data_IF_048411223423
#
_entry.id   IF_048411223423
#
_cell.length_a   1.000
_cell.length_b   1.000
_cell.length_c   1.000
_cell.angle_alpha   90.00
_cell.angle_beta   90.00
_cell.angle_gamma   90.00
#
_symmetry.space_group_name_H-M   'P 1'
#
loop_
_entity.id
_entity.type
_entity.pdbx_description
1 polymer ?
#
# COMPACT_ATOMS: atom_id res chain seq x y z
N UNK A 1 -28.98 -7.89 -11.35
CA UNK A 1 -30.09 -8.71 -11.94
C UNK A 1 -29.66 -9.48 -12.52
N UNK A 2 -29.71 -11.00 -11.99
CA UNK A 2 -28.82 -12.26 -12.60
C UNK A 2 -29.80 -12.52 -14.04
N UNK A 3 -29.00 -12.42 -14.95
CA UNK A 3 -29.27 -12.93 -16.34
C UNK A 3 -28.60 -14.70 -16.96
N UNK A 4 -29.71 -15.85 -16.68
CA UNK A 4 -29.35 -16.55 -16.95
C UNK A 4 -28.78 -16.81 -18.81
N UNK A 5 -28.06 -17.85 -18.81
CA UNK A 5 -27.39 -17.75 -20.02
C UNK A 5 -28.17 -19.16 -20.84
N UNK A 6 -28.04 -19.28 -22.13
CA UNK A 6 -28.01 -20.45 -22.82
C UNK A 6 -27.27 -21.71 -22.78
N UNK A 7 -27.75 -22.92 -22.68
CA UNK A 7 -27.09 -24.24 -22.37
C UNK A 7 -26.39 -24.84 -23.97
N UNK A 8 -25.26 -25.04 -23.48
CA UNK A 8 -25.30 -26.76 -24.19
C UNK A 8 -24.66 -26.65 -25.32
N UNK A 9 -23.02 -26.83 -25.64
CA UNK A 9 -22.15 -27.39 -26.83
C UNK A 9 -20.52 -28.08 -26.28
N UNK A 10 -20.66 -29.72 -26.29
CA UNK A 10 -19.70 -30.08 -26.25
C UNK A 10 -18.40 -29.74 -25.38
N UNK A 11 -18.68 -30.15 -24.32
CA UNK A 11 -17.23 -30.22 -23.64
C UNK A 11 -16.13 -30.98 -23.89
N UNK A 12 -15.40 -30.99 -24.65
CA UNK A 12 -14.03 -31.43 -25.27
C UNK A 12 -13.10 -31.57 -23.97
N UNK A 13 -12.16 -32.86 -23.37
CA UNK A 13 -11.65 -33.20 -22.71
C UNK A 13 -10.60 -32.23 -22.75
N UNK A 14 -10.33 -31.28 -21.74
CA UNK A 14 -8.53 -30.21 -21.69
C UNK A 14 -9.01 -28.65 -21.45
N UNK A 15 -10.20 -28.21 -21.03
CA UNK A 15 -10.72 -26.72 -20.26
C UNK A 15 -10.30 -27.39 -19.12
N UNK A 16 -9.08 -26.37 -18.76
CA UNK A 16 -8.38 -25.88 -17.25
C UNK A 16 -9.16 -25.29 -15.94
N UNK A 17 -9.42 -25.56 -14.87
CA UNK A 17 -10.29 -24.29 -14.30
C UNK A 17 -10.97 -23.22 -14.58
N UNK A 18 -12.41 -22.84 -15.09
CA UNK A 18 -12.43 -21.70 -15.32
C UNK A 18 -12.17 -20.14 -14.45
N UNK A 19 -11.03 -19.55 -14.80
CA UNK A 19 -10.63 -18.17 -14.45
C UNK A 19 -11.38 -17.20 -14.29
N UNK A 20 -12.25 -16.69 -13.45
CA UNK A 20 -12.72 -15.81 -12.69
C UNK A 20 -11.40 -14.51 -12.52
N UNK A 21 -12.01 -13.17 -13.20
CA UNK A 21 -11.56 -11.99 -12.98
C UNK A 21 -12.20 -10.84 -12.39
N UNK A 22 -11.56 -10.09 -11.71
CA UNK A 22 -12.24 -8.88 -11.10
C UNK A 22 -12.24 -7.59 -11.67
N UNK A 23 -12.90 -7.06 -12.03
CA UNK A 23 -12.98 -5.72 -13.26
C UNK A 23 -12.41 -4.58 -11.89
N UNK A 24 -11.79 -3.29 -12.46
CA UNK A 24 -11.63 -2.21 -12.27
C UNK A 24 -12.79 -1.26 -12.26
N UNK A 25 -13.45 -0.41 -11.81
CA UNK A 25 -14.28 0.51 -11.95
C UNK A 25 -14.00 1.47 -12.81
N UNK A 26 -14.91 2.00 -14.00
CA UNK A 26 -14.10 3.38 -14.11
C UNK A 26 -14.14 4.51 -13.38
N UNK A 27 -14.05 4.53 -12.37
CA UNK A 27 -14.47 5.53 -11.06
C UNK A 27 -12.86 5.56 -10.76
N UNK A 28 -12.17 4.29 -10.86
CA UNK A 28 -10.68 4.80 -10.32
C UNK A 28 -9.81 5.17 -11.09
N UNK A 29 -10.58 5.45 -12.55
CA UNK A 29 -9.88 6.31 -13.41
C UNK A 29 -9.62 7.85 -13.62
N UNK A 30 -7.86 8.18 -13.10
CA UNK A 30 -7.98 9.41 -12.44
C UNK A 30 -8.88 10.33 -13.55
N UNK A 31 -9.68 11.83 -12.84
CA UNK A 31 -10.82 12.88 -13.17
C UNK A 31 -11.65 11.99 -14.21
N UNK A 32 -12.05 10.95 -13.90
CA UNK A 32 -13.39 10.33 -14.42
C UNK A 32 -14.18 11.40 -13.40
N UNK A 33 -15.54 11.76 -14.15
CA UNK A 33 -16.61 12.15 -13.40
C UNK A 33 -17.41 10.87 -13.60
N UNK A 34 -18.33 11.22 -12.28
CA UNK A 34 -19.89 10.20 -12.16
C UNK A 34 -20.22 10.40 -13.47
N UNK A 35 -20.80 11.64 -14.02
CA UNK A 35 -21.57 11.82 -15.08
C UNK A 35 -20.84 11.41 -16.12
N UNK A 36 -19.65 10.88 -16.56
CA UNK A 36 -18.68 10.38 -17.77
C UNK A 36 -18.94 9.17 -17.53
N UNK A 37 -18.56 8.30 -16.45
CA UNK A 37 -18.53 6.72 -15.88
C UNK A 37 -19.82 6.22 -16.51
N UNK A 38 -21.18 7.17 -16.07
CA UNK A 38 -22.37 6.82 -16.01
C UNK A 38 -22.72 6.42 -17.42
N UNK A 39 -22.10 7.81 -18.56
CA UNK A 39 -22.78 7.25 -19.56
C UNK A 39 -21.67 6.63 -20.42
N UNK A 40 -20.46 6.36 -20.22
CA UNK A 40 -19.46 5.04 -20.53
C UNK A 40 -20.45 3.86 -20.31
N UNK A 41 -21.22 3.44 -19.13
CA UNK A 41 -22.07 2.25 -18.87
C UNK A 41 -23.04 2.09 -19.58
N UNK A 42 -23.83 3.50 -19.56
CA UNK A 42 -25.08 2.74 -20.04
C UNK A 42 -25.15 2.98 -21.94
N UNK A 43 -23.73 3.13 -22.29
CA UNK A 43 -23.44 3.22 -23.89
C UNK A 43 -23.46 1.94 -24.03
N UNK A 44 -23.09 1.21 -23.47
CA UNK A 44 -22.51 -0.20 -23.59
C UNK A 44 -23.86 -0.94 -24.56
N UNK A 45 -23.24 -2.26 -25.35
CA UNK A 45 -21.90 -2.38 -26.07
C UNK A 45 -21.34 -1.62 -26.41
N UNK A 46 -20.30 -1.28 -27.19
CA UNK A 46 -19.69 -0.33 -27.52
C UNK A 46 -18.92 -1.00 -29.27
N UNK A 47 -19.28 -0.64 -30.33
CA UNK A 47 -18.45 -1.53 -31.25
C UNK A 47 -17.18 -1.03 -32.16
N UNK A 48 -16.81 0.32 -31.89
CA UNK A 48 -15.49 0.85 -32.22
C UNK A 48 -15.15 1.80 -31.32
N UNK A 49 -14.08 2.60 -31.24
CA UNK A 49 -13.38 3.85 -30.72
C UNK A 49 -14.02 4.92 -30.97
N UNK A 50 -14.71 5.48 -32.11
CA UNK A 50 -15.27 6.12 -32.93
C UNK A 50 -17.01 6.34 -31.98
N UNK A 51 -17.25 4.71 -31.77
CA UNK A 51 -18.65 4.45 -31.70
C UNK A 51 -18.50 5.10 -30.15
N UNK A 52 -17.39 4.70 -28.86
CA UNK A 52 -17.47 5.35 -27.72
C UNK A 52 -17.39 6.37 -27.47
N UNK A 53 -16.54 7.40 -28.83
CA UNK A 53 -16.46 8.38 -28.63
C UNK A 53 -17.85 9.26 -28.86
N UNK A 54 -18.64 9.12 -29.71
CA UNK A 54 -19.88 9.50 -29.93
C UNK A 54 -20.77 9.53 -28.94
N UNK A 55 -20.84 8.62 -28.46
CA UNK A 55 -21.84 7.96 -28.03
C UNK A 55 -21.58 8.56 -26.48
N UNK A 56 -20.81 8.14 -25.84
CA UNK A 56 -20.06 8.03 -24.40
C UNK A 56 -19.56 9.71 -23.82
N UNK A 57 -19.27 10.13 -25.23
CA UNK A 57 -18.46 11.64 -25.08
C UNK A 57 -17.91 12.05 -23.58
N UNK A 58 -16.66 10.87 -23.74
CA UNK A 58 -15.55 11.30 -22.47
C UNK A 58 -14.70 12.41 -23.24
N UNK A 59 -14.49 13.31 -22.19
CA UNK A 59 -13.53 14.41 -22.05
C UNK A 59 -11.87 13.58 -22.42
N UNK A 60 -11.34 14.38 -23.04
CA UNK A 60 -9.87 14.06 -23.79
C UNK A 60 -9.16 13.65 -22.67
N UNK A 61 -9.05 14.44 -21.49
CA UNK A 61 -7.87 13.85 -20.84
C UNK A 61 -9.16 12.37 -20.16
N UNK A 62 -9.97 12.03 -20.10
CA UNK A 62 -10.61 10.67 -19.58
C UNK A 62 -10.22 9.91 -20.60
N UNK A 63 -10.57 9.79 -21.99
CA UNK A 63 -10.41 8.94 -23.06
C UNK A 63 -8.73 8.85 -23.22
N UNK A 64 -7.83 9.61 -23.18
CA UNK A 64 -6.69 9.51 -23.16
C UNK A 64 -5.91 8.43 -21.83
N UNK A 65 -6.62 8.57 -20.79
CA UNK A 65 -6.37 8.01 -19.50
C UNK A 65 -6.53 6.14 -19.34
N UNK A 66 -7.98 6.45 -20.19
CA UNK A 66 -8.67 4.54 -20.28
C UNK A 66 -7.75 3.78 -21.57
N UNK A 67 -7.48 4.59 -22.28
CA UNK A 67 -6.21 4.26 -23.64
C UNK A 67 -4.54 3.99 -22.77
N UNK A 68 -4.31 4.53 -21.84
CA UNK A 68 -3.07 4.40 -21.34
C UNK A 68 -3.05 2.80 -20.34
N UNK A 69 -4.25 2.59 -19.73
CA UNK A 69 -4.32 1.67 -18.88
C UNK A 69 -5.10 0.39 -19.29
N UNK A 70 -5.65 0.45 -20.20
CA UNK A 70 -5.95 -0.47 -21.42
C UNK A 70 -7.25 -1.07 -21.01
N UNK A 71 -8.40 -0.23 -21.09
CA UNK A 71 -9.50 0.02 -20.53
C UNK A 71 -10.40 0.13 -21.86
N UNK A 72 -9.48 0.45 -23.46
CA UNK A 72 -9.70 0.58 -24.68
C UNK A 72 -9.24 0.11 -25.56
N UNK A 73 -8.19 -1.08 -24.75
CA UNK A 73 -7.26 -2.53 -25.83
C UNK A 73 -8.29 -2.94 -26.72
N UNK A 74 -9.39 -3.54 -26.20
CA UNK A 74 -10.45 -3.93 -27.65
C UNK A 74 -10.15 -3.26 -28.80
N UNK A 75 -10.11 -1.99 -28.88
CA UNK A 75 -10.50 -1.17 -30.64
C UNK A 75 -9.43 -1.12 -30.76
N UNK A 76 -8.02 -1.45 -30.67
CA UNK A 76 -7.28 -0.78 -31.57
C UNK A 76 -6.39 -2.01 -31.15
N UNK A 77 -4.81 -1.68 -31.92
CA UNK A 77 -3.77 -2.82 -32.46
C UNK A 77 -2.59 -2.53 -31.00
N UNK A 78 -2.55 -1.44 -30.55
CA UNK A 78 -2.06 -0.74 -29.20
C UNK A 78 -2.27 0.44 -28.70
N UNK A 79 -1.53 0.81 -27.72
CA UNK A 79 -1.85 1.37 -26.83
C UNK A 79 -1.56 3.07 -27.58
N UNK A 80 -0.36 3.54 -28.23
CA UNK A 80 -0.47 4.20 -29.09
C UNK A 80 -1.02 4.46 -29.92
N UNK A 81 -1.31 3.81 -31.08
CA UNK A 81 -2.58 3.89 -31.97
C UNK A 81 -3.74 4.38 -31.78
N UNK A 82 -4.21 3.68 -30.59
CA UNK A 82 -5.56 4.51 -29.91
C UNK A 82 -5.06 5.79 -29.53
N UNK A 83 -4.20 5.99 -29.16
CA UNK A 83 -3.89 7.94 -28.39
C UNK A 83 -4.11 8.60 -29.66
N UNK A 84 -3.22 8.11 -30.06
CA UNK A 84 -3.28 8.85 -31.94
C UNK A 84 -4.61 9.06 -32.50
N UNK A 85 -5.20 8.15 -32.66
CA UNK A 85 -6.85 8.07 -32.89
C UNK A 85 -7.57 9.29 -32.05
N UNK A 86 -7.23 8.81 -30.59
CA UNK A 86 -8.31 9.97 -30.10
C UNK A 86 -7.82 11.35 -30.15
N UNK A 87 -6.54 11.32 -30.69
CA UNK A 87 -5.55 13.01 -31.03
C UNK A 87 -6.75 13.89 -32.48
N UNK A 88 -6.65 12.85 -33.22
CA UNK A 88 -7.65 12.24 -34.37
C UNK A 88 -9.21 12.99 -34.40
N UNK A 89 -9.58 12.18 -33.98
CA UNK A 89 -11.20 12.85 -33.31
C UNK A 89 -11.43 13.62 -32.49
N UNK A 90 -10.89 13.84 -31.51
CA UNK A 90 -10.76 15.39 -30.91
C UNK A 90 -10.26 16.42 -31.72
N UNK A 91 -9.71 16.28 -32.73
CA UNK A 91 -9.27 17.74 -33.75
C UNK A 91 -10.27 17.77 -34.85
N UNK A 92 -10.55 16.55 -35.01
CA UNK A 92 -12.39 16.42 -36.27
C UNK A 92 -13.55 17.43 -35.50
N UNK A 93 -13.75 16.86 -34.12
CA UNK A 93 -14.88 17.34 -33.30
C UNK A 93 -14.69 19.08 -33.28
N UNK A 94 -13.57 19.11 -33.06
CA UNK A 94 -13.46 20.99 -32.65
C UNK A 94 -13.46 21.55 -34.34
N UNK A 95 -12.89 20.83 -35.42
CA UNK A 95 -13.52 21.49 -36.72
C UNK A 95 -14.17 21.56 -37.23
N UNK A 96 -15.54 20.31 -36.60
CA UNK A 96 -16.57 20.42 -36.83
C UNK A 96 -17.47 21.55 -36.24
N UNK A 97 -17.08 21.73 -35.01
CA UNK A 97 -17.48 23.07 -34.11
C UNK A 97 -17.03 24.06 -34.81
N UNK A 98 -15.75 24.16 -35.38
CA UNK A 98 -15.76 25.83 -36.11
C UNK A 98 -15.84 25.74 -37.53
N UNK A 99 -17.15 25.03 -38.02
CA UNK A 99 -17.62 24.97 -38.98
C UNK A 99 -17.20 24.59 -40.33
N UNK A 100 -15.66 23.87 -39.91
CA UNK A 100 -15.48 22.98 -41.17
C UNK A 100 -15.81 21.91 -41.59
N UNK A 101 -16.95 21.74 -42.92
CA UNK A 101 -17.22 20.30 -42.79
C UNK A 101 -16.68 18.86 -42.58
N UNK A 102 -16.65 18.10 -42.14
CA UNK A 102 -15.81 16.99 -42.21
C UNK A 102 -15.63 16.30 -43.97
N UNK A 103 -14.98 16.15 -44.80
CA UNK A 103 -15.38 15.21 -45.71
C UNK A 103 -15.81 13.82 -45.64
N UNK A 104 -16.77 13.54 -45.99
CA UNK A 104 -17.36 12.06 -45.97
C UNK A 104 -16.06 11.45 -46.01
N UNK A 105 -15.96 10.66 -44.50
CA UNK A 105 -15.31 9.56 -44.66
C UNK A 105 -16.46 8.36 -44.32
N UNK A 106 -17.43 7.40 -45.46
CA UNK A 106 -18.53 6.80 -44.95
C UNK A 106 -19.27 6.65 -43.74
N UNK A 107 -20.44 6.22 -43.83
CA UNK A 107 -20.95 5.36 -43.41
C UNK A 107 -20.65 3.78 -43.17
N UNK A 108 -20.20 3.39 -41.99
CA UNK A 108 -19.95 1.87 -41.61
C UNK A 108 -21.31 1.60 -40.68
N UNK A 109 -21.77 0.83 -41.67
CA UNK A 109 -23.05 -0.06 -41.00
C UNK A 109 -22.34 -1.06 -39.85
N UNK A 110 -23.54 -1.07 -38.59
CA UNK A 110 -23.06 -2.35 -37.95
C UNK A 110 -22.63 -3.70 -38.22
N UNK A 111 -21.18 -3.97 -38.32
CA UNK A 111 -20.03 -4.95 -38.71
C UNK A 111 -19.32 -5.59 -37.41
N UNK A 112 -18.68 -6.42 -37.35
CA UNK A 112 -18.01 -6.63 -36.16
C UNK A 112 -16.44 -5.66 -35.87
N UNK A 113 -16.14 -4.85 -35.22
CA UNK A 113 -15.57 -4.23 -34.36
C UNK A 113 -14.83 -3.62 -35.48
N UNK A 114 -14.73 -2.64 -35.87
CA UNK A 114 -13.99 -2.36 -36.99
C UNK A 114 -12.48 -1.81 -35.74
N UNK A 115 -11.49 -2.37 -35.52
CA UNK A 115 -10.42 -2.14 -35.16
C UNK A 115 -9.98 -0.78 -35.98
N UNK A 116 -9.17 -0.38 -35.35
CA UNK A 116 -8.76 1.06 -35.24
C UNK A 116 -7.52 0.62 -36.19
N UNK A 117 -7.58 1.34 -37.72
CA UNK A 117 -6.24 0.80 -38.69
C UNK A 117 -4.91 1.33 -37.83
N UNK A 118 -3.37 0.35 -38.12
CA UNK A 118 -2.43 0.28 -37.17
C UNK A 118 -1.50 1.64 -37.64
N UNK A 119 -1.10 2.19 -37.32
CA UNK A 119 -0.13 3.60 -37.44
C UNK A 119 1.43 2.82 -37.61
N UNK A 120 1.06 1.74 -37.51
CA UNK A 120 2.53 0.81 -37.21
C UNK A 120 3.44 1.09 -35.67
N UNK A 121 3.12 2.27 -34.68
CA UNK A 121 3.70 2.32 -33.72
C UNK A 121 4.01 1.39 -33.00
N UNK A 122 4.59 1.09 -32.28
CA UNK A 122 5.10 0.46 -30.81
C UNK A 122 4.48 0.90 -29.92
N UNK A 123 4.09 -0.26 -29.06
CA UNK A 123 3.30 -0.50 -27.82
C UNK A 123 3.72 0.54 -27.04
N UNK A 124 3.43 0.71 -25.85
CA UNK A 124 4.04 1.15 -24.53
C UNK A 124 4.39 -0.08 -23.81
N UNK A 125 5.88 0.41 -23.79
CA UNK A 125 6.68 -0.67 -22.71
C UNK A 125 6.06 -1.00 -21.66
N UNK A 126 6.84 -2.04 -20.86
CA UNK A 126 6.37 -2.35 -19.86
C UNK A 126 6.69 -1.54 -18.98
N UNK A 127 7.47 -0.65 -18.88
CA UNK A 127 7.90 0.63 -18.35
C UNK A 127 6.71 1.65 -17.86
N UNK A 128 6.39 1.51 -18.81
CA UNK A 128 5.27 2.75 -19.63
C UNK A 128 4.28 2.53 -19.03
N UNK A 129 3.93 1.13 -19.71
CA UNK A 129 2.37 0.50 -18.97
C UNK A 129 2.53 0.63 -17.15
N UNK A 130 3.39 0.60 -16.94
CA UNK A 130 3.39 0.21 -15.33
C UNK A 130 3.20 1.76 -14.42
N UNK A 131 3.82 2.45 -15.33
CA UNK A 131 3.69 4.43 -15.08
C UNK A 131 2.65 4.67 -15.25
N UNK A 132 1.99 4.10 -16.60
CA UNK A 132 0.76 4.65 -16.77
C UNK A 132 -0.65 4.34 -16.00
N UNK A 133 -0.47 3.21 -15.17
CA UNK A 133 -1.33 2.26 -13.93
C UNK A 133 -0.82 3.16 -12.91
N UNK A 134 0.37 3.34 -12.57
CA UNK A 134 0.31 4.08 -10.97
C UNK A 134 -0.22 5.53 -11.47
N UNK A 135 0.47 6.37 -12.39
CA UNK A 135 -0.27 7.37 -12.26
C UNK A 135 -1.40 7.82 -12.66
N UNK A 136 -2.22 7.01 -13.15
CA UNK A 136 -4.19 7.07 -13.49
C UNK A 136 -4.47 6.27 -12.97
N UNK A 137 -4.17 4.91 -12.25
CA UNK A 137 -5.29 4.46 -11.05
C UNK A 137 -4.68 4.35 -10.14
N UNK A 138 -3.69 4.79 -9.72
CA UNK A 138 -3.13 4.94 -8.42
C UNK A 138 -2.54 3.25 -8.21
N UNK A 139 -2.63 2.38 -8.71
CA UNK A 139 -2.06 0.97 -8.22
C UNK A 139 -1.51 0.30 -9.58
N UNK A 140 -0.97 -0.65 -9.46
CA UNK A 140 -0.21 -1.95 -10.58
C UNK A 140 -1.53 -2.55 -10.73
N UNK A 141 -1.33 -3.48 -12.06
CA UNK A 141 -2.77 -3.76 -12.34
C UNK A 141 -2.43 -5.33 -13.31
N UNK A 142 -0.89 -4.88 -13.85
CA UNK A 142 -0.38 -5.89 -15.43
C UNK A 142 0.89 -6.34 -14.31
N UNK A 143 1.93 -5.71 -13.44
CA UNK A 143 2.93 -6.60 -12.89
C UNK A 143 2.85 -5.83 -11.38
N UNK A 144 3.35 -6.35 -10.27
CA UNK A 144 3.49 -5.66 -9.09
C UNK A 144 4.90 -4.63 -9.32
N UNK A 145 5.12 -3.33 -8.70
CA UNK A 145 6.33 -2.60 -8.49
C UNK A 145 7.66 -3.18 -8.39
N UNK A 146 7.54 -4.32 -7.30
CA UNK A 146 8.71 -4.65 -6.53
C UNK A 146 9.21 -5.77 -7.27
N UNK A 147 8.98 -5.95 -8.48
CA UNK A 147 8.80 -7.00 -9.46
C UNK A 147 10.05 -6.95 -10.01
N UNK A 148 10.16 -4.94 -10.48
CA UNK A 148 11.79 -4.92 -11.36
C UNK A 148 12.84 -4.79 -10.01
N UNK A 149 12.30 -5.22 -8.89
CA UNK A 149 13.91 -4.91 -7.93
C UNK A 149 14.02 -6.46 -7.18
N UNK A 150 13.51 -7.55 -7.85
CA UNK A 150 13.58 -8.67 -7.48
C UNK A 150 14.99 -9.10 -7.17
N UNK A 151 15.73 -9.12 -7.91
CA UNK A 151 17.02 -9.28 -8.36
C UNK A 151 18.20 -8.84 -7.41
N UNK A 152 17.82 -7.41 -7.15
CA UNK A 152 18.28 -7.02 -5.99
C UNK A 152 18.48 -6.56 -5.00
N UNK A 153 16.93 -6.92 -4.24
CA UNK A 153 16.58 -7.51 -3.08
C UNK A 153 17.11 -8.97 -2.66
N UNK A 154 16.84 -10.14 -3.74
CA UNK A 154 18.14 -11.15 -3.81
C UNK A 154 19.65 -11.25 -3.19
N UNK A 155 19.80 -9.91 -3.84
CA UNK A 155 21.56 -9.88 -3.80
C UNK A 155 22.03 -8.71 -2.55
N UNK A 156 20.70 -8.44 -1.99
CA UNK A 156 20.96 -7.73 -0.57
C UNK A 156 20.69 -8.72 0.38
N UNK A 157 19.77 -9.74 -0.12
CA UNK A 157 20.09 -11.11 1.27
C UNK A 157 18.32 -10.44 1.82
N UNK A 158 17.53 -9.36 1.29
CA UNK A 158 16.50 -8.76 1.50
C UNK A 158 15.60 -10.59 1.86
N UNK A 159 14.81 -10.12 3.18
CA UNK A 159 13.64 -11.39 3.62
C UNK A 159 12.37 -10.89 3.00
N UNK A 160 11.88 -11.93 2.27
CA UNK A 160 10.25 -11.65 1.40
C UNK A 160 9.72 -11.49 2.56
N UNK A 161 8.43 -11.06 2.69
CA UNK A 161 7.04 -10.85 3.80
C UNK A 161 6.45 -12.51 3.96
N UNK A 162 5.98 -13.15 2.68
CA UNK A 162 6.24 -14.66 2.97
C UNK A 162 7.04 -15.51 3.95
N UNK A 163 8.27 -15.20 4.00
CA UNK A 163 9.22 -15.58 4.84
C UNK A 163 9.37 -15.31 5.96
N UNK A 164 8.82 -14.34 6.54
CA UNK A 164 8.93 -13.38 8.04
C UNK A 164 8.53 -14.12 8.78
N UNK A 165 7.92 -15.03 8.77
CA UNK A 165 6.61 -16.17 9.18
C UNK A 165 7.56 -17.03 9.68
N UNK A 166 8.81 -17.48 9.19
CA UNK A 166 9.87 -18.25 9.85
C UNK A 166 11.24 -18.02 10.59
N UNK A 167 11.31 -16.18 9.98
CA UNK A 167 12.50 -15.84 10.93
C UNK A 167 12.53 -15.89 12.79
N UNK A 168 13.48 -15.85 13.08
CA UNK A 168 13.51 -16.40 14.60
C UNK A 168 13.18 -14.75 15.10
N UNK A 169 12.74 -14.77 16.63
CA UNK A 169 12.20 -13.33 17.46
C UNK A 169 13.85 -12.80 17.53
N UNK A 170 13.97 -11.40 17.23
CA UNK A 170 15.21 -10.65 17.57
C UNK A 170 16.19 -10.89 16.73
N UNK A 171 15.96 -11.73 15.19
CA UNK A 171 16.72 -11.62 14.05
C UNK A 171 16.52 -10.54 13.31
N UNK A 172 17.62 -9.56 12.91
CA UNK A 172 18.08 -8.87 12.06
C UNK A 172 17.70 -8.54 10.96
N UNK A 173 16.93 -8.19 10.27
CA UNK A 173 16.74 -8.52 8.75
C UNK A 173 16.41 -7.24 8.17
N UNK A 174 16.63 -7.75 6.73
CA UNK A 174 16.19 -6.50 5.88
C UNK A 174 15.13 -6.85 4.90
N UNK A 175 14.08 -6.12 5.02
CA UNK A 175 12.72 -5.83 4.08
C UNK A 175 12.69 -4.93 3.88
N UNK A 176 11.76 -5.01 2.12
CA UNK A 176 11.61 -3.71 1.22
C UNK A 176 10.37 -3.92 0.92
N UNK A 177 9.66 -2.73 0.27
CA UNK A 177 8.61 -2.55 0.15
C UNK A 177 7.65 -1.37 -0.49
N UNK A 178 6.77 -0.99 -1.39
CA UNK A 178 5.87 -0.04 -1.71
C UNK A 178 5.19 0.44 -0.29
N UNK A 179 5.17 1.74 0.20
CA UNK A 179 4.15 1.92 1.31
C UNK A 179 3.11 2.22 0.96
N UNK A 180 2.44 0.95 1.50
CA UNK A 180 1.58 1.19 1.26
C UNK A 180 0.21 1.97 2.58
N UNK A 181 1.08 2.23 3.80
CA UNK A 181 0.19 2.89 4.69
C UNK A 181 1.14 3.49 5.53
N UNK A 182 0.93 4.49 6.35
CA UNK A 182 1.56 5.12 7.26
C UNK A 182 1.29 5.78 8.40
N UNK A 183 1.57 5.63 9.51
CA UNK A 183 0.71 6.45 10.27
C UNK A 183 1.36 6.75 11.70
N UNK A 184 1.37 7.90 12.29
CA UNK A 184 1.83 8.22 13.87
C UNK A 184 0.91 8.30 14.76
N UNK A 185 0.27 7.45 15.46
CA UNK A 185 -0.49 7.60 16.31
C UNK A 185 0.08 8.79 17.61
N UNK A 186 -0.68 9.31 18.37
CA UNK A 186 0.32 9.50 19.70
C UNK A 186 -0.14 8.75 20.53
N UNK A 187 1.14 8.56 21.80
CA UNK A 187 1.17 8.06 22.99
C UNK A 187 1.38 8.52 23.94
N UNK A 188 1.03 7.95 24.90
CA UNK A 188 0.64 8.64 26.65
C UNK A 188 2.18 9.13 26.91
N UNK A 189 2.97 8.31 26.95
CA UNK A 189 3.94 9.07 26.95
C UNK A 189 5.19 10.23 26.56
N UNK A 190 3.90 10.51 25.15
CA UNK A 190 4.51 12.14 24.50
C UNK A 190 5.51 11.69 22.75
N UNK A 191 6.32 10.40 23.32
CA UNK A 191 6.94 9.87 22.07
C UNK A 191 6.04 9.72 21.19
N UNK A 192 6.88 9.48 19.73
CA UNK A 192 6.14 9.31 18.47
C UNK A 192 6.35 7.78 18.43
N UNK A 193 5.60 6.89 17.82
CA UNK A 193 5.87 5.76 16.94
C UNK A 193 5.45 6.01 15.65
N UNK A 194 6.07 5.36 14.76
CA UNK A 194 5.80 5.91 13.16
C UNK A 194 5.54 4.49 13.13
N UNK A 195 4.34 3.93 12.65
CA UNK A 195 3.45 2.50 11.67
C UNK A 195 3.95 2.34 10.31
N UNK A 196 4.67 1.46 9.61
CA UNK A 196 4.74 1.71 8.33
C UNK A 196 4.17 0.18 7.61
N UNK A 197 2.93 0.47 6.57
CA UNK A 197 2.84 -1.31 5.87
C UNK A 197 3.87 -1.01 4.73
N UNK A 198 4.76 -2.23 4.78
CA UNK A 198 4.95 -2.38 3.00
C UNK A 198 4.57 -3.18 2.56
N UNK A 199 4.40 -3.16 1.00
CA UNK A 199 4.15 -4.83 -0.13
C UNK A 199 4.92 -4.82 -0.70
N UNK A 200 5.66 -6.05 -0.55
CA UNK A 200 6.52 -6.74 -1.26
C UNK A 200 6.20 -7.76 -2.67
N UNK A 201 5.27 -7.38 -2.60
CA UNK A 201 4.41 -8.56 -4.19
C UNK A 201 3.95 -9.83 -3.11
N UNK A 202 4.60 -10.50 -2.22
CA UNK A 202 4.93 -11.63 -1.49
C UNK A 202 3.81 -11.89 -0.18
N UNK A 203 3.51 -10.43 0.48
CA UNK A 203 2.63 -10.11 1.34
C UNK A 203 2.90 -9.10 1.61
N UNK A 204 2.07 -8.35 2.81
CA UNK A 204 2.48 -7.35 3.53
C UNK A 204 3.52 -6.96 4.55
N UNK A 205 4.06 -6.50 4.89
CA UNK A 205 5.05 -6.20 6.44
C UNK A 205 5.17 -4.91 7.14
N UNK A 206 4.41 -5.23 8.46
CA UNK A 206 4.08 -4.05 9.40
C UNK A 206 5.34 -4.10 10.17
N UNK A 207 5.79 -3.00 10.01
CA UNK A 207 7.05 -1.76 10.37
C UNK A 207 6.89 -0.87 11.72
N UNK A 208 7.40 -0.79 12.54
CA UNK A 208 7.28 0.14 13.82
C UNK A 208 8.54 0.68 14.34
N UNK A 209 8.37 2.23 14.04
CA UNK A 209 9.85 2.83 14.39
C UNK A 209 9.73 4.10 15.29
N UNK A 210 10.35 3.16 16.34
CA UNK A 210 10.42 3.90 17.51
C UNK A 210 11.28 5.36 17.94
N UNK A 211 11.02 6.35 18.49
CA UNK A 211 11.77 7.66 18.92
C UNK A 211 13.14 7.29 18.57
N UNK A 212 14.06 6.69 19.04
CA UNK A 212 15.66 6.01 19.26
C UNK A 212 15.85 5.68 17.79
N UNK A 213 14.79 5.59 16.88
CA UNK A 213 15.45 4.75 15.40
C UNK A 213 15.26 6.29 14.42
N UNK A 214 14.40 7.37 14.71
CA UNK A 214 13.65 8.32 13.98
C UNK A 214 15.01 9.49 13.23
N UNK A 215 15.81 9.40 13.90
CA UNK A 215 17.13 10.55 13.25
C UNK A 215 17.76 9.91 12.46
N UNK A 216 17.67 8.30 11.94
CA UNK A 216 17.91 7.42 10.86
C UNK A 216 17.11 7.45 10.12
N UNK A 217 16.18 7.33 9.93
CA UNK A 217 14.63 6.71 9.34
C UNK A 217 13.72 7.63 8.88
N UNK A 218 13.26 8.47 10.28
CA UNK A 218 11.65 9.41 10.06
C UNK A 218 11.71 10.10 8.37
N UNK A 219 12.74 10.53 7.86
CA UNK A 219 12.88 11.66 7.23
C UNK A 219 12.49 10.59 5.35
N UNK A 220 12.92 10.03 5.52
CA UNK A 220 12.69 8.58 4.45
C UNK A 220 11.27 7.93 4.57
N UNK A 221 11.17 7.54 5.53
CA UNK A 221 9.65 6.90 5.77
C UNK A 221 8.80 8.22 5.12
N UNK A 222 8.75 9.23 5.62
CA UNK A 222 7.69 10.11 5.26
C UNK A 222 7.76 10.10 3.86
N UNK A 223 9.11 10.73 2.95
CA UNK A 223 9.32 11.10 1.84
C UNK A 223 9.40 10.14 0.76
N UNK A 224 9.90 8.63 1.15
CA UNK A 224 10.61 7.60 0.29
C UNK A 224 8.74 6.62 -0.26
N UNK A 225 8.67 6.80 -1.04
CA UNK A 225 7.54 5.98 -1.43
C UNK A 225 8.24 4.00 -1.74
N UNK A 226 9.47 3.77 -2.15
CA UNK A 226 10.24 2.57 -1.95
C UNK A 226 11.07 2.53 -0.79
N UNK A 227 11.09 1.82 -0.39
CA UNK A 227 11.50 1.55 1.45
C UNK A 227 12.67 -0.11 1.30
N UNK A 228 13.43 0.31 1.52
CA UNK A 228 14.39 -0.93 2.18
C UNK A 228 14.74 -0.25 3.31
N UNK A 229 14.13 -1.33 4.72
CA UNK A 229 14.14 -1.38 6.20
C UNK A 229 15.08 -2.22 6.82
N UNK A 230 16.20 -1.75 7.65
CA UNK A 230 16.67 -2.80 8.63
C UNK A 230 16.05 -3.02 9.85
N UNK A 231 15.80 -3.82 10.54
CA UNK A 231 14.73 -3.61 11.79
C UNK A 231 15.43 -5.28 11.94
N UNK A 232 14.74 -5.48 13.45
CA UNK A 232 15.05 -6.78 14.04
C UNK A 232 13.14 -6.98 14.46
N UNK A 233 12.82 -8.76 14.27
CA UNK A 233 11.52 -8.99 14.11
C UNK A 233 11.16 -9.36 15.64
N UNK A 234 9.84 -8.76 15.67
CA UNK A 234 9.04 -8.99 17.23
C UNK A 234 8.10 -9.68 16.95
N UNK A 235 8.07 -10.66 17.87
CA UNK A 235 6.92 -11.62 17.78
C UNK A 235 5.94 -11.19 18.78
N UNK A 236 4.73 -11.18 18.92
CA UNK A 236 3.62 -10.76 19.96
C UNK A 236 2.37 -12.19 20.01
N UNK A 237 2.89 -13.03 19.56
CA UNK A 237 2.11 -13.95 19.69
C UNK A 237 1.83 -15.32 18.51
N UNK A 238 1.43 -16.35 18.68
CA UNK A 238 1.34 -17.31 17.45
C UNK A 238 1.33 -16.77 16.36
N UNK A 239 0.74 -15.84 15.83
CA UNK A 239 0.44 -15.78 14.54
C UNK A 239 0.45 -13.89 14.29
N UNK A 240 1.46 -13.21 15.16
CA UNK A 240 1.45 -11.60 15.25
C UNK A 240 3.06 -11.64 14.86
N UNK A 241 3.56 -10.57 14.35
CA UNK A 241 4.90 -10.87 14.12
C UNK A 241 4.84 -8.97 13.54
N UNK A 242 6.17 -8.40 14.19
CA UNK A 242 6.42 -6.98 12.86
C UNK A 242 7.93 -6.81 13.05
N UNK A 243 8.34 -5.67 12.00
CA UNK A 243 9.87 -5.45 11.84
C UNK A 243 9.74 -4.39 12.83
N UNK A 244 10.59 -4.05 14.32
CA UNK A 244 11.18 -2.82 14.23
C UNK A 244 12.16 -2.28 13.80
N UNK A 245 11.80 -1.23 13.00
CA UNK A 245 12.87 -0.49 12.00
C UNK A 245 14.00 0.35 12.78
N UNK A 246 15.04 0.22 12.54
CA UNK A 246 16.20 0.79 13.00
C UNK A 246 16.64 1.48 12.15
N UNK A 247 17.13 1.24 11.05
CA UNK A 247 17.16 2.57 9.59
C UNK A 247 16.16 2.34 8.31
N UNK A 248 16.08 3.28 7.48
CA UNK A 248 15.66 2.78 6.29
C UNK A 248 16.08 3.48 5.12
N UNK A 249 16.11 3.38 4.04
CA UNK A 249 16.58 3.58 2.86
C UNK A 249 15.60 3.64 1.88
N UNK A 250 15.50 4.56 0.75
CA UNK A 250 14.82 4.74 -0.17
C UNK A 250 15.30 3.70 -1.47
N UNK A 251 14.69 2.50 -1.97
CA UNK A 251 15.48 1.78 -2.54
C UNK A 251 15.42 1.72 -3.70
N UNK A 252 14.28 3.04 -4.31
CA UNK A 252 14.87 3.35 -5.63
C UNK A 252 15.87 4.28 -6.14
N UNK A 253 16.78 5.58 -4.78
CA UNK A 253 18.07 5.90 -4.99
C UNK A 253 18.95 4.60 -4.63
N UNK A 254 18.69 3.47 -3.93
CA UNK A 254 19.85 2.42 -3.88
C UNK A 254 19.71 1.69 -4.97
N UNK A 255 18.48 1.79 -6.15
CA UNK A 255 18.40 0.79 -7.27
C UNK A 255 19.76 1.48 -8.56
N UNK A 256 19.53 2.72 -8.33
CA UNK A 256 20.10 4.19 -9.36
C UNK A 256 21.76 3.92 -8.71
N UNK A 257 22.26 3.90 -7.09
CA UNK A 257 23.60 3.63 -6.87
C UNK A 257 24.04 1.89 -6.94
N UNK A 258 23.35 0.94 -7.23
CA UNK A 258 23.83 -0.36 -7.97
C UNK A 258 24.25 0.05 -9.25
N UNK A 259 23.01 0.73 -10.10
CA UNK A 259 23.81 0.90 -11.52
C UNK A 259 24.74 1.68 -11.78
N UNK A 260 25.21 2.31 -10.90
CA UNK A 260 26.35 3.20 -11.11
C UNK A 260 27.63 3.07 -10.81
N UNK A 261 27.54 2.34 -8.94
CA UNK A 261 28.56 1.91 -8.61
C UNK A 261 28.72 0.70 -8.65
N UNK A 262 27.87 -0.69 -8.74
CA UNK A 262 27.74 -2.04 -7.95
C UNK A 262 27.40 -1.95 -6.58
N UNK A 263 27.28 -3.42 -6.13
CA UNK A 263 26.81 -3.80 -4.70
C UNK A 263 27.20 -3.29 -3.43
N UNK A 264 28.84 -3.00 -3.98
CA UNK A 264 29.83 -2.45 -3.08
C UNK A 264 29.59 -0.86 -2.73
N UNK A 265 29.23 -0.21 -3.64
CA UNK A 265 28.55 0.77 -3.20
C UNK A 265 27.44 0.51 -2.56
N UNK A 266 26.81 0.19 -2.38
CA UNK A 266 24.85 0.25 -2.15
C UNK A 266 25.42 -0.37 -0.40
N UNK A 267 26.75 -1.26 -0.54
CA UNK A 267 27.13 -2.03 1.23
C UNK A 267 27.68 -0.98 1.72
N UNK A 268 28.26 -0.38 1.25
CA UNK A 268 29.18 1.29 1.94
C UNK A 268 27.66 1.88 2.75
N UNK A 269 26.99 2.43 1.51
CA UNK A 269 25.74 3.19 2.07
C UNK A 269 24.97 2.83 2.87
N UNK A 270 24.40 1.41 3.44
CA UNK A 270 23.81 0.58 4.29
C UNK A 270 24.66 0.41 5.28
N UNK A 271 26.39 0.55 5.27
CA UNK A 271 26.91 0.69 6.78
C UNK A 271 26.88 1.73 7.36
N UNK A 272 27.12 3.61 6.53
CA UNK A 272 26.76 4.03 6.93
C UNK A 272 25.05 4.45 7.67
N UNK A 273 24.26 4.16 7.52
CA UNK A 273 22.99 3.62 8.32
C UNK A 273 22.64 3.45 9.42
N UNK A 274 23.76 3.09 10.29
CA UNK A 274 22.98 2.33 11.39
C UNK A 274 24.40 1.47 12.12
N UNK A 275 24.06 0.78 13.28
CA UNK A 275 25.09 0.09 14.08
C UNK A 275 25.35 -1.36 13.30
N UNK A 276 26.76 -1.57 12.41
CA UNK A 276 27.05 -3.06 11.75
C UNK A 276 26.64 -4.31 12.46
N UNK A 277 26.12 -4.71 11.83
CA UNK A 277 25.88 -6.17 11.98
C UNK A 277 27.24 -6.71 11.83
N UNK A 278 27.72 -7.32 12.73
CA UNK A 278 28.64 -8.65 12.71
C UNK A 278 28.54 -9.70 12.10
N UNK A 279 29.47 -9.74 10.73
CA UNK A 279 28.95 -10.84 9.82
C UNK A 279 30.04 -12.26 11.00
N UNK A 280 29.95 -12.66 11.82
CA UNK A 280 30.36 -13.65 12.18
C UNK A 280 29.62 -14.32 13.05
N UNK A 281 28.57 -15.04 13.72
CA UNK A 281 28.36 -16.04 14.44
C UNK A 281 29.50 -17.00 13.88
N UNK A 282 30.63 -17.23 15.26
CA UNK A 282 31.41 -18.55 15.24
C UNK A 282 31.25 -18.51 16.86
N UNK A 283 30.55 -19.24 17.75
CA UNK A 283 31.18 -19.83 19.16
C UNK A 283 32.77 -19.89 18.95
N UNK A 284 33.01 -19.06 19.95
CA UNK A 284 33.77 -19.87 20.80
C UNK A 284 34.01 -18.97 22.47
N UNK A 285 33.69 -19.94 23.30
CA UNK A 285 33.48 -19.09 25.16
C UNK A 285 34.62 -18.25 25.70
N UNK A 286 35.02 -17.76 26.05
CA UNK A 286 36.47 -17.18 26.64
C UNK A 286 36.18 -15.58 27.15
N UNK A 287 36.05 -15.33 28.52
CA UNK A 287 36.17 -13.93 29.18
C UNK A 287 35.95 -12.67 29.06
N UNK A 288 35.32 -11.85 29.59
CA UNK A 288 35.56 -10.45 29.59
C UNK A 288 36.19 -10.02 30.66
N UNK A 289 37.25 -8.86 30.42
CA UNK A 289 38.04 -8.49 31.46
C UNK A 289 37.43 -7.24 32.16
N UNK A 290 37.04 -7.02 33.20
CA UNK A 290 36.88 -6.25 34.19
C UNK A 290 37.94 -5.41 34.28
N UNK A 291 37.59 -3.90 34.09
CA UNK A 291 38.09 -2.73 34.26
C UNK A 291 37.58 -2.13 35.51
N UNK A 292 38.78 -1.81 36.88
CA UNK A 292 37.74 -1.54 38.14
C UNK A 292 38.54 -0.19 38.09
N UNK A 293 37.22 1.06 38.87
CA UNK A 293 37.31 2.27 38.99
C UNK A 293 36.58 2.31 40.52
N UNK A 294 37.09 2.60 41.45
CA UNK A 294 36.75 2.65 42.75
C UNK A 294 36.06 4.01 43.52
N UNK A 295 35.24 2.88 44.02
CA UNK A 295 34.14 3.94 45.26
C UNK A 295 35.18 4.25 46.22
N UNK A 296 34.74 5.47 47.18
CA UNK A 296 34.10 4.74 48.81
C UNK A 296 33.30 6.75 48.96
N UNK A 297 32.26 6.27 49.46
CA UNK A 297 31.35 4.99 50.34
C UNK A 297 30.31 5.45 51.03
N UNK A 298 29.31 4.92 51.34
CA UNK A 298 28.45 3.99 52.39
C UNK A 298 27.13 5.12 52.59
N UNK A 299 26.05 4.51 52.93
CA UNK A 299 25.62 3.42 53.40
C UNK A 299 24.00 3.57 53.18
N UNK A 300 23.73 1.82 53.04
CA UNK A 300 22.85 1.10 53.44
C UNK A 300 21.27 0.94 52.80
N UNK A 301 20.54 0.20 52.19
CA UNK A 301 20.89 -1.17 52.38
C UNK A 301 19.70 -2.32 51.70
N UNK A 302 19.76 -3.44 51.45
CA UNK A 302 19.38 -4.71 51.09
C UNK A 302 17.95 -4.34 50.04
N UNK A 303 18.04 -4.99 49.02
CA UNK A 303 16.96 -5.91 48.28
C UNK A 303 17.12 -7.23 48.23
N UNK A 304 15.63 -7.63 48.22
CA UNK A 304 15.62 -9.12 47.45
C UNK A 304 13.91 -9.36 47.51
N UNK A 305 13.62 -9.09 46.19
CA UNK A 305 12.89 -9.96 45.19
C UNK A 305 11.52 -10.59 45.90
N UNK A 306 10.77 -11.02 45.02
CA UNK A 306 9.66 -12.37 45.04
C UNK A 306 8.28 -12.62 43.66
N UNK A 307 8.91 -13.21 43.18
CA UNK A 307 7.91 -14.00 42.17
C UNK A 307 6.61 -14.33 42.73
N UNK A 308 5.60 -14.02 42.34
CA UNK A 308 4.05 -14.38 43.00
C UNK A 308 3.66 -15.45 42.26
N UNK A 309 3.69 -16.43 42.62
CA UNK A 309 2.42 -17.82 42.51
C UNK A 309 1.24 -17.81 43.28
N UNK A 310 0.14 -18.43 43.16
CA UNK A 310 -1.13 -18.21 43.70
C UNK A 310 -1.61 -18.99 44.91
N UNK A 311 -2.64 -18.68 45.62
CA UNK A 311 -3.70 -19.10 45.90
C UNK A 311 -3.84 -18.80 47.39
N UNK A 312 -5.28 -18.35 47.52
CA UNK A 312 -6.04 -18.92 49.13
C UNK A 312 -6.10 -17.91 49.83
N UNK A 313 -6.84 -17.69 51.24
CA UNK A 313 -7.80 -18.35 51.45
C UNK A 313 -8.97 -17.08 51.99
N UNK A 314 -9.87 -17.14 53.46
CA UNK A 314 -11.15 -17.73 53.07
C UNK A 314 -12.00 -16.50 53.37
N UNK A 315 -13.48 -16.54 53.55
CA UNK A 315 -14.45 -15.48 53.87
C UNK A 315 -14.52 -15.28 55.10
N UNK A 316 -14.65 -14.03 55.44
CA UNK A 316 -16.73 -13.98 55.86
C UNK A 316 -16.58 -12.47 56.90
N UNK A 317 -17.58 -11.59 56.54
CA UNK A 317 -18.46 -10.31 57.40
C UNK A 317 -17.74 -8.77 57.98
N UNK A 318 -18.20 -8.29 57.34
CA UNK A 318 -19.03 -7.08 57.41
C UNK A 318 -19.01 -5.90 58.80
N UNK A 319 -19.21 -4.76 58.21
CA UNK A 319 -19.36 -3.66 58.92
C UNK A 319 -18.42 -2.30 58.83
N UNK A 320 -19.36 -1.74 57.55
CA UNK A 320 -20.01 -0.55 57.66
C UNK A 320 -19.74 0.72 57.95
N UNK A 321 -20.00 1.73 56.82
CA UNK A 321 -19.84 3.16 56.96
C UNK A 321 -18.65 3.84 56.64
N UNK A 322 -18.62 5.19 55.61
CA UNK A 322 -19.50 5.58 55.05
C UNK A 322 -18.36 7.08 54.06
N UNK A 323 -18.86 6.82 53.11
CA UNK A 323 -18.02 8.27 51.85
C UNK A 323 -17.70 7.71 50.44
N UNK A 324 -18.38 7.66 49.58
CA UNK A 324 -18.81 7.12 48.02
C UNK A 324 -18.24 8.03 46.99
N UNK A 325 -16.96 8.24 46.49
CA UNK A 325 -16.25 8.25 45.35
C UNK A 325 -16.82 7.91 44.09
N UNK A 326 -16.41 8.36 42.94
CA UNK A 326 -17.28 7.95 41.35
C UNK A 326 -16.72 6.69 41.20
N UNK A 327 -17.77 5.91 40.74
CA UNK A 327 -18.22 4.32 39.97
C UNK A 327 -17.09 4.07 39.08
N UNK A 328 -16.15 2.97 39.35
CA UNK A 328 -16.04 1.84 38.12
C UNK A 328 -17.59 0.90 38.03
N UNK A 329 -17.25 1.01 36.81
CA UNK A 329 -17.27 -0.11 35.98
C UNK A 329 -19.17 -0.51 35.34
N UNK A 330 -19.42 -0.14 34.25
CA UNK A 330 -20.32 -0.43 33.54
C UNK A 330 -19.94 -1.11 32.44
N UNK A 331 -19.84 -2.18 31.55
CA UNK A 331 -19.26 -2.52 30.21
C UNK A 331 -20.75 -2.88 29.81
N UNK A 332 -21.01 -2.85 28.48
CA UNK A 332 -22.31 -3.37 27.52
C UNK A 332 -22.09 -3.99 26.98
N UNK A 333 -22.51 -5.08 27.05
CA UNK A 333 -22.57 -6.50 26.09
C UNK A 333 -23.48 -5.99 25.22
N UNK A 334 -22.82 -6.74 23.70
CA UNK A 334 -24.49 -6.57 22.50
C UNK A 334 -24.48 -7.90 22.09
N UNK A 335 -25.83 -8.17 21.88
CA UNK A 335 -26.29 -9.24 21.83
C UNK A 335 -25.55 -10.55 20.73
N UNK A 336 -24.41 -9.74 20.05
CA UNK A 336 -23.20 -10.27 18.99
C UNK A 336 -21.79 -10.96 19.44
N UNK A 337 -22.38 -10.43 21.23
CA UNK A 337 -21.07 -11.56 21.94
C UNK A 337 -19.52 -10.35 22.23
N UNK A 338 -19.13 -8.86 21.61
CA UNK A 338 -18.56 -8.25 22.16
C UNK A 338 -19.20 -7.52 22.89
N UNK A 339 -18.19 -7.36 23.54
CA UNK A 339 -18.07 -6.31 25.07
C UNK A 339 -17.33 -4.98 24.91
N UNK A 340 -18.19 -3.64 24.74
CA UNK A 340 -17.35 -2.07 24.61
C UNK A 340 -17.77 -1.57 26.04
N UNK A 341 -16.40 -1.03 26.55
CA UNK A 341 -16.19 -0.17 27.60
C UNK A 341 -16.82 1.17 27.61
N UNK A 342 -17.55 1.44 28.82
CA UNK A 342 -18.26 2.36 29.14
C UNK A 342 -18.15 4.07 28.63
N UNK A 343 -17.28 4.50 27.71
CA UNK A 343 -16.70 5.47 27.21
C UNK A 343 -16.62 5.44 25.43
N UNK A 344 -17.11 4.49 24.85
CA UNK A 344 -17.01 3.88 23.33
C UNK A 344 -17.74 4.81 22.82
N UNK A 345 -18.91 5.90 23.70
CA UNK A 345 -19.90 6.78 22.48
C UNK A 345 -19.56 8.04 23.06
N UNK A 346 -19.16 8.74 22.21
CA UNK A 346 -18.89 10.06 23.15
C UNK A 346 -19.28 11.12 21.57
N UNK A 347 -19.86 10.79 20.98
CA UNK A 347 -21.19 11.84 19.73
C UNK A 347 -22.28 11.58 19.25
N UNK A 348 -22.83 12.58 19.76
CA UNK A 348 -24.40 12.98 19.62
C UNK A 348 -24.74 12.62 17.71
N UNK A 349 -25.73 12.26 18.13
CA UNK A 349 -25.94 11.83 16.43
C UNK A 349 -26.90 13.67 15.97
N UNK A 350 -26.32 13.66 14.92
CA UNK A 350 -26.51 14.30 13.78
C UNK A 350 -26.47 16.06 14.34
N UNK A 351 -25.45 16.79 13.57
CA UNK A 351 -25.58 18.52 12.62
C UNK A 351 -24.09 18.65 11.84
N UNK A 352 -24.63 18.63 10.75
CA UNK A 352 -23.89 19.69 9.80
C UNK A 352 -23.30 19.23 8.72
N UNK A 353 -23.43 19.55 7.47
CA UNK A 353 -23.22 19.38 6.27
C UNK A 353 -22.30 18.83 5.53
N UNK A 354 -22.18 18.00 4.85
CA UNK A 354 -20.57 17.38 3.82
C UNK A 354 -20.97 18.52 2.63
N UNK A 355 -19.76 19.38 2.90
CA UNK A 355 -19.79 20.13 1.45
C UNK A 355 -18.04 20.08 1.54
N UNK A 356 -17.74 19.61 0.03
CA UNK A 356 -16.53 19.83 -0.97
C UNK A 356 -14.94 19.25 -0.68
N UNK A 357 -14.93 18.51 -1.18
CA UNK A 357 -13.33 17.59 -1.54
C UNK A 357 -12.04 18.32 -1.28
N UNK A 358 -11.71 18.02 -0.46
CA UNK A 358 -9.91 18.03 -0.62
C UNK A 358 -9.31 17.39 -0.50
N UNK A 359 -8.54 15.84 -1.24
CA UNK A 359 -7.81 14.58 -0.25
C UNK A 359 -6.51 14.54 0.05
N UNK A 360 -6.13 16.20 0.95
CA UNK A 360 -4.98 15.91 1.87
C UNK A 360 -5.32 17.12 2.89
N UNK A 361 -5.09 16.41 4.05
CA UNK A 361 -5.12 17.26 5.25
C UNK A 361 -3.49 17.39 5.81
N UNK A 362 -3.52 18.54 5.34
CA UNK A 362 -2.32 19.23 5.86
C UNK A 362 -3.07 20.21 6.99
N UNK A 363 -2.67 19.69 8.45
CA UNK A 363 -2.86 20.46 9.52
C UNK A 363 -2.96 21.83 10.03
N UNK A 364 -3.72 22.95 10.06
CA UNK A 364 -3.39 24.72 10.25
C UNK A 364 -2.52 24.20 11.42
N UNK A 365 -1.19 25.03 11.03
CA UNK A 365 -0.17 25.28 12.35
C UNK A 365 0.98 24.17 12.15
N UNK A 366 1.47 23.85 11.32
CA UNK A 366 2.54 22.74 10.87
C UNK A 366 3.66 24.03 9.91
N UNK A 367 4.42 24.27 10.28
CA UNK A 367 5.53 24.90 8.89
C UNK A 367 6.24 23.37 8.16
N UNK A 368 5.73 23.39 7.16
CA UNK A 368 6.04 22.51 5.86
C UNK A 368 5.06 22.21 5.08
#
# INVERSE_FOLDING_TARGET
AAGAGPAGAGAGPGAGPAVWGLRLALSDVHGMSEAEARRIEEGQPYSSLPDLWRRARPSRPVAERLARVGALDAFGANRRDLLLHLAELHGQQRGVAAGQLPLDAGDGAAGPVEAVEPAGLPDLSDVERLSAELGVLGMDTTRHLMSDHREFLAELGAVPAKRLREVEHGETVLVAGAKAATQTPPIRSGRRVIFTTLDDSTGLVDCAFFDDSHEACAHTVFHSWLLLVRGTVQRRGPRSFSVVGAAAWNLAELAELRREGGLEAVTARLAEGGPAVDPAGTADGGAVPRRVHSEPGRAGSAAAEATWAADQVPAATAGAGTGAGPAAGRTIRLETGYELHPWADLRPAGEGSATGRKLWHASPGSAG
#
